data_IF_881151208731
#
_entry.id   IF_881151208731
#
_cell.length_a   1.000
_cell.length_b   1.000
_cell.length_c   1.000
_cell.angle_alpha   90.00
_cell.angle_beta   90.00
_cell.angle_gamma   90.00
#
_symmetry.space_group_name_H-M   'P 1'
#
loop_
_entity.id
_entity.type
_entity.pdbx_description
1 polymer ?
#
# COMPACT_ATOMS: atom_id res chain seq x y z
N UNK A 1 5.50 26.85 4.51
CA UNK A 1 4.78 25.69 3.58
C UNK A 1 5.43 24.19 3.82
N UNK A 2 6.64 23.97 4.00
CA UNK A 2 7.42 22.84 4.82
C UNK A 2 7.10 22.70 6.27
N UNK A 3 6.95 23.70 7.13
CA UNK A 3 6.02 23.86 8.66
C UNK A 3 4.86 23.02 8.35
N UNK A 4 3.74 23.10 7.77
CA UNK A 4 2.57 22.64 7.52
C UNK A 4 2.25 21.46 6.59
N UNK A 5 3.60 21.35 5.51
CA UNK A 5 3.39 19.62 5.16
C UNK A 5 3.91 18.25 6.52
N UNK A 6 4.62 18.89 7.12
CA UNK A 6 5.68 18.09 8.29
C UNK A 6 4.56 17.65 9.28
N UNK A 7 3.64 19.05 9.77
CA UNK A 7 2.77 19.28 10.55
C UNK A 7 1.56 17.79 10.09
N UNK A 8 1.25 17.95 9.20
CA UNK A 8 0.36 17.02 8.45
C UNK A 8 0.69 15.51 8.08
N UNK A 9 2.02 15.02 7.66
CA UNK A 9 2.25 14.28 7.06
C UNK A 9 3.05 13.49 7.93
N UNK A 10 4.11 14.27 8.67
CA UNK A 10 5.28 13.70 9.78
C UNK A 10 6.64 13.69 9.46
N UNK A 11 7.65 13.38 10.09
CA UNK A 11 8.85 13.76 9.81
C UNK A 11 9.66 13.01 8.28
N UNK A 12 9.32 11.58 8.74
CA UNK A 12 9.65 10.31 8.32
C UNK A 12 8.67 10.60 7.18
N UNK A 13 7.82 10.50 6.37
CA UNK A 13 7.26 11.04 5.32
C UNK A 13 7.75 11.65 4.30
N UNK A 14 8.09 13.01 4.70
CA UNK A 14 8.45 13.72 4.31
C UNK A 14 10.12 13.54 4.06
N UNK A 15 11.38 12.90 4.97
CA UNK A 15 12.41 12.20 4.64
C UNK A 15 12.60 11.58 3.45
N UNK A 16 11.31 10.28 3.42
CA UNK A 16 11.56 9.24 2.86
C UNK A 16 10.92 10.07 1.06
N UNK A 17 9.87 10.94 0.99
CA UNK A 17 9.55 11.17 -0.46
C UNK A 17 10.16 12.77 -0.90
N UNK A 18 10.39 13.72 0.14
CA UNK A 18 10.83 14.67 -0.50
C UNK A 18 12.15 14.65 -1.43
N UNK A 19 12.98 13.93 -0.96
CA UNK A 19 14.24 13.75 -1.90
C UNK A 19 14.20 12.68 -2.56
N UNK A 20 13.59 12.24 -3.12
CA UNK A 20 13.40 10.75 -4.05
C UNK A 20 12.09 11.45 -5.40
N UNK A 21 12.55 10.70 -6.90
CA UNK A 21 11.90 10.54 -7.59
C UNK A 21 11.73 9.24 -8.10
N UNK A 22 10.62 9.39 -8.09
CA UNK A 22 9.66 7.95 -8.28
C UNK A 22 8.95 7.78 -9.94
N UNK A 23 9.33 6.53 -10.67
CA UNK A 23 8.89 6.42 -11.66
C UNK A 23 7.45 5.97 -11.83
N UNK A 24 6.62 6.59 -12.57
CA UNK A 24 5.07 6.53 -12.86
C UNK A 24 4.98 5.49 -13.50
N UNK A 25 4.16 4.79 -12.82
CA UNK A 25 4.15 3.28 -13.38
C UNK A 25 2.35 2.94 -13.66
N UNK A 26 1.84 2.06 -14.27
CA UNK A 26 0.70 1.51 -14.05
C UNK A 26 0.74 0.29 -12.90
N UNK A 27 0.10 0.71 -11.68
CA UNK A 27 -0.14 -0.01 -10.53
C UNK A 27 -1.71 -0.76 -10.72
N UNK A 28 -1.83 -1.70 -9.83
CA UNK A 28 -3.09 -2.43 -9.80
C UNK A 28 -3.86 -1.70 -8.54
N UNK A 29 -2.67 -1.25 -7.74
CA UNK A 29 -3.37 -0.16 -6.58
C UNK A 29 -3.78 -0.82 -5.22
N UNK A 30 -4.64 -2.46 -5.40
CA UNK A 30 -4.61 -3.45 -4.31
C UNK A 30 -4.58 -4.98 -4.94
N UNK A 31 -3.14 -4.77 -4.98
CA UNK A 31 -2.84 -5.86 -5.18
C UNK A 31 -2.60 -6.86 -4.24
N UNK A 32 -3.71 -8.14 -3.64
CA UNK A 32 -3.81 -9.18 -2.43
C UNK A 32 -4.13 -10.60 -3.07
N UNK A 33 -3.76 -11.62 -2.02
CA UNK A 33 -4.02 -12.76 -2.65
C UNK A 33 -5.14 -13.05 -3.01
N UNK A 34 -6.30 -12.28 -2.73
CA UNK A 34 -8.16 -12.50 -2.77
C UNK A 34 -7.85 -11.89 -4.28
N UNK A 35 -7.10 -11.14 -5.01
CA UNK A 35 -7.14 -10.76 -6.20
C UNK A 35 -6.46 -11.19 -7.12
N UNK A 36 -5.41 -12.39 -6.81
CA UNK A 36 -5.62 -13.21 -8.05
C UNK A 36 -5.52 -15.02 -7.71
N UNK A 37 -6.12 -15.17 -9.26
CA UNK A 37 -6.71 -16.36 -9.36
C UNK A 37 -5.43 -17.49 -10.40
N UNK A 38 -4.91 -18.54 -9.04
CA UNK A 38 -4.15 -19.64 -9.00
C UNK A 38 -4.99 -20.68 -10.42
N UNK A 39 -4.36 -21.55 -11.34
CA UNK A 39 -5.00 -22.76 -11.39
C UNK A 39 -3.61 -23.51 -11.98
N UNK A 40 -3.54 -24.58 -11.29
CA UNK A 40 -2.28 -25.84 -11.95
C UNK A 40 -0.61 -24.51 -11.05
N UNK A 41 -0.39 -23.98 -10.06
CA UNK A 41 0.57 -23.54 -9.87
C UNK A 41 0.58 -22.19 -10.69
N UNK A 42 -0.22 -21.88 -11.66
CA UNK A 42 -0.28 -20.85 -12.56
C UNK A 42 -1.27 -19.26 -12.18
N UNK A 43 -0.67 -18.55 -12.30
CA UNK A 43 -1.16 -17.19 -11.91
C UNK A 43 -2.15 -17.14 -13.71
N UNK A 44 -3.77 -17.19 -13.41
CA UNK A 44 -4.61 -17.51 -14.88
C UNK A 44 -4.79 -15.63 -14.76
N UNK A 45 -5.19 -15.53 -13.97
CA UNK A 45 -6.25 -13.69 -13.92
C UNK A 45 -5.71 -13.03 -12.38
N UNK A 46 -5.58 -11.98 -12.83
CA UNK A 46 -5.44 -10.69 -11.81
C UNK A 46 -6.62 -9.92 -11.92
N UNK A 47 -7.85 -9.96 -10.43
CA UNK A 47 -9.16 -9.19 -10.48
C UNK A 47 -9.31 -8.23 -9.99
N UNK A 48 -10.75 -7.50 -10.01
CA UNK A 48 -10.63 -6.25 -9.51
C UNK A 48 -9.78 -5.01 -8.93
N UNK A 49 -9.63 -4.48 -10.75
CA UNK A 49 -8.54 -3.27 -11.04
C UNK A 49 -9.30 -1.92 -10.80
N UNK A 50 -10.34 -1.78 -9.83
CA UNK A 50 -11.05 -0.78 -9.66
C UNK A 50 -9.96 0.84 -8.69
N UNK A 51 -9.19 0.37 -8.76
CA UNK A 51 -8.39 0.81 -7.72
C UNK A 51 -6.97 0.53 -8.47
N UNK A 52 -7.19 0.65 -10.12
CA UNK A 52 -5.83 0.71 -10.64
C UNK A 52 -5.18 2.06 -11.27
N UNK A 53 -3.94 2.39 -11.44
CA UNK A 53 -3.70 3.57 -12.00
C UNK A 53 -2.02 3.71 -12.40
N UNK A 54 -1.95 4.90 -12.59
CA UNK A 54 -0.14 5.54 -12.34
C UNK A 54 0.04 6.15 -11.25
N UNK A 55 0.90 5.04 -10.69
CA UNK A 55 1.45 5.85 -9.51
C UNK A 55 2.77 5.73 -9.00
N UNK A 56 3.04 6.09 -8.45
CA UNK A 56 5.17 5.38 -7.99
C UNK A 56 5.29 4.34 -7.85
N UNK A 57 6.26 3.76 -8.48
CA UNK A 57 7.00 2.22 -8.57
C UNK A 57 6.57 1.49 -7.21
N UNK A 58 6.63 2.23 -6.10
CA UNK A 58 6.43 2.15 -4.90
C UNK A 58 5.09 1.50 -4.41
N UNK A 59 4.44 2.18 -5.07
CA UNK A 59 3.27 1.65 -4.89
C UNK A 59 2.63 0.44 -4.77
N UNK A 60 3.12 -0.49 -5.58
CA UNK A 60 2.62 -1.92 -6.00
C UNK A 60 3.29 -2.76 -4.77
N UNK A 61 4.15 -2.74 -4.12
CA UNK A 61 4.72 -2.93 -2.92
C UNK A 61 4.34 -2.31 -1.51
N UNK A 62 4.32 -1.40 -1.44
CA UNK A 62 3.05 -0.47 -0.44
C UNK A 62 1.92 -1.12 -0.43
N UNK A 63 1.21 -1.04 -1.23
CA UNK A 63 -0.29 -1.50 -0.81
C UNK A 63 -0.71 -2.91 -1.48
N UNK A 64 0.30 -3.86 -1.82
CA UNK A 64 0.05 -5.62 -1.14
C UNK A 64 0.53 -5.39 0.24
N UNK A 65 1.17 -4.68 0.79
CA UNK A 65 0.86 -4.76 2.48
C UNK A 65 0.13 -3.78 3.18
N UNK A 66 -1.04 -3.05 2.13
CA UNK A 66 -2.54 -2.96 3.26
C UNK A 66 -3.37 -3.50 3.10
N UNK A 67 -3.18 -4.90 3.13
CA UNK A 67 -4.02 -6.17 3.02
C UNK A 67 -4.84 -6.56 4.75
N UNK A 68 -5.46 -6.83 4.97
CA UNK A 68 -6.02 -7.51 6.11
C UNK A 68 -5.92 -9.09 6.10
N UNK A 69 -5.65 -9.38 4.84
CA UNK A 69 -5.38 -10.64 4.97
C UNK A 69 -3.81 -11.47 5.21
N UNK A 70 -3.76 -11.91 6.48
CA UNK A 70 -2.22 -12.22 6.44
C UNK A 70 -1.89 -13.56 6.05
N UNK A 71 -0.84 -13.65 5.19
CA UNK A 71 -0.61 -14.58 4.01
C UNK A 71 0.97 -14.43 3.97
N UNK A 72 1.34 -15.38 5.14
CA UNK A 72 3.16 -14.76 5.24
C UNK A 72 3.72 -15.65 4.05
N UNK A 73 3.82 -16.16 3.56
CA UNK A 73 3.77 -16.92 2.40
C UNK A 73 3.76 -16.10 1.12
N UNK A 74 2.44 -15.23 1.63
CA UNK A 74 2.35 -14.03 -0.32
C UNK A 74 3.37 -12.93 -0.12
N UNK A 75 3.83 -13.06 1.29
CA UNK A 75 4.67 -11.43 1.61
C UNK A 75 5.72 -11.72 1.09
N UNK A 76 6.38 -13.25 1.54
CA UNK A 76 7.61 -13.70 0.75
C UNK A 76 7.67 -14.04 -0.25
N UNK A 77 6.72 -14.44 -0.86
CA UNK A 77 6.83 -14.45 -2.30
C UNK A 77 6.57 -12.84 -3.17
N UNK A 78 6.20 -12.14 -2.50
CA UNK A 78 6.35 -10.39 -3.23
C UNK A 78 7.76 -10.11 -2.60
N UNK A 79 8.19 -10.23 -1.57
CA UNK A 79 9.79 -9.66 -1.19
C UNK A 79 10.99 -10.15 -2.32
N UNK A 80 10.51 -11.52 -2.84
CA UNK A 80 11.39 -12.61 -4.00
C UNK A 80 11.22 -11.88 -5.59
N UNK A 81 9.87 -11.52 -5.61
CA UNK A 81 9.48 -11.06 -7.10
C UNK A 81 8.89 -9.70 -7.41
N UNK A 82 8.87 -8.81 -6.54
CA UNK A 82 8.78 -7.60 -6.86
C UNK A 82 9.97 -6.55 -6.00
N UNK A 83 10.39 -5.61 -6.93
CA UNK A 83 11.12 -4.77 -5.84
C UNK A 83 10.78 -4.00 -4.55
N UNK A 84 11.63 -4.19 -3.72
CA UNK A 84 11.65 -3.68 -2.12
C UNK A 84 11.69 -2.09 -1.79
N UNK A 85 10.49 -1.55 -1.19
CA UNK A 85 10.45 -0.59 -0.86
C UNK A 85 10.25 -0.18 0.88
N UNK A 86 10.75 -1.22 1.35
CA UNK A 86 10.64 -0.92 3.36
C UNK A 86 10.25 0.11 3.89
N UNK A 87 11.83 1.46 3.03
CA UNK A 87 11.32 2.87 3.63
C UNK A 87 10.38 3.47 3.73
N UNK A 88 9.16 3.56 2.40
CA UNK A 88 8.15 3.61 1.64
C UNK A 88 7.24 2.90 2.40
N UNK A 89 7.33 1.93 2.59
CA UNK A 89 6.47 1.13 3.47
C UNK A 89 5.90 1.45 4.99
N UNK A 90 7.39 1.81 5.34
CA UNK A 90 7.44 2.66 6.70
C UNK A 90 6.52 3.94 7.11
N UNK A 91 7.04 5.05 5.71
CA UNK A 91 6.43 5.27 5.39
C UNK A 91 5.37 5.75 5.61
N UNK A 92 4.52 4.95 4.54
CA UNK A 92 3.10 4.75 4.10
C UNK A 92 2.31 4.56 5.32
N UNK A 93 2.88 3.28 5.99
CA UNK A 93 2.07 2.79 7.88
C UNK A 93 2.19 3.94 8.85
N UNK A 94 3.17 4.86 8.28
CA UNK A 94 2.65 6.30 9.70
C UNK A 94 1.64 7.27 9.35
N UNK A 95 1.23 7.13 7.72
CA UNK A 95 0.09 7.83 7.13
C UNK A 95 -1.12 7.23 7.14
N UNK A 96 -1.09 5.48 7.78
CA UNK A 96 -2.23 4.58 7.77
C UNK A 96 -2.85 4.74 9.30
N UNK A 97 -2.21 5.15 9.85
CA UNK A 97 -1.76 5.23 11.58
C UNK A 97 -2.45 6.45 11.70
N UNK A 98 -2.19 7.75 10.95
CA UNK A 98 -2.32 9.12 11.11
C UNK A 98 -3.93 9.60 10.62
N UNK A 99 -4.07 9.14 9.28
CA UNK A 99 -5.22 9.34 8.56
C UNK A 99 -6.34 8.67 8.86
N UNK A 100 -6.14 7.77 10.17
CA UNK A 100 -7.21 6.55 10.03
C UNK A 100 -8.37 6.25 9.83
N UNK A 101 -9.03 5.38 9.19
CA UNK A 101 -9.68 5.56 7.99
C UNK A 101 -11.55 5.37 8.64
N UNK A 102 -11.64 6.59 8.14
CA UNK A 102 -13.62 6.95 8.20
C UNK A 102 -14.35 5.74 8.38
N UNK A 103 -14.42 4.95 7.77
CA UNK A 103 -15.18 3.67 7.47
C UNK A 103 -15.61 3.18 8.93
N UNK A 104 -14.23 2.63 9.95
CA UNK A 104 -14.22 2.14 11.16
C UNK A 104 -14.81 2.81 12.51
N UNK A 105 -14.79 4.57 12.25
CA UNK A 105 -15.89 4.94 13.47
C UNK A 105 -16.95 4.98 13.30
N UNK A 106 -17.34 4.52 11.88
CA UNK A 106 -18.47 4.36 11.53
C UNK A 106 -19.52 3.04 12.50
N UNK A 107 -18.81 2.18 12.64
CA UNK A 107 -18.85 0.82 12.85
C UNK A 107 -18.88 1.19 14.82
N UNK A 108 -18.24 1.50 15.46
CA UNK A 108 -18.03 1.96 16.53
C UNK A 108 -19.07 3.04 17.04
N UNK A 109 -19.81 3.60 16.33
CA UNK A 109 -20.89 4.53 16.63
C UNK A 109 -22.64 4.20 16.95
N UNK A 110 -22.12 3.05 16.24
CA UNK A 110 -23.58 2.39 16.36
C UNK A 110 -23.61 0.84 17.15
N UNK A 111 -22.52 1.00 17.90
CA UNK A 111 -22.62 -0.16 18.99
C UNK A 111 -22.15 0.26 19.88
N UNK A 112 -22.58 1.51 20.88
CA UNK A 112 -22.65 1.70 22.03
C UNK A 112 -23.76 2.36 22.43
#
# INVERSE_FOLDING_TARGET
>A
MQDYTQECFGDKVLQVHCQRQYRICSTHGDLGVQNILVRDGKVVAILDWECAGWYAEYWGYTKAHYNSVLLPEFYEMLRQKIDRYDDQLEAERVLWRRLDQPLNKVVRAETG
#
